data_IF_682736345679
#
_entry.id   IF_682736345679
#
_cell.length_a   1.000
_cell.length_b   1.000
_cell.length_c   1.000
_cell.angle_alpha   90.00
_cell.angle_beta   90.00
_cell.angle_gamma   90.00
#
_symmetry.space_group_name_H-M   'P 1'
#
loop_
_entity.id
_entity.type
_entity.pdbx_description
1 polymer ?
#
# COMPACT_ATOMS: atom_id res chain seq x y z
N UNK A 1 -3.77 -6.80 -18.96
CA UNK A 1 -4.83 -6.44 -17.86
C UNK A 1 -4.74 -7.72 -16.68
N UNK A 2 -3.94 -8.66 -16.83
CA UNK A 2 -4.13 -9.52 -15.33
C UNK A 2 -3.08 -9.24 -14.44
N UNK A 3 -1.85 -8.39 -14.50
CA UNK A 3 -0.70 -7.96 -14.08
C UNK A 3 -1.41 -6.74 -13.21
N UNK A 4 -1.83 -5.82 -14.05
CA UNK A 4 -2.45 -4.59 -13.08
C UNK A 4 -3.77 -5.03 -12.56
N UNK A 5 -4.90 -5.94 -11.90
CA UNK A 5 -5.09 -6.44 -11.22
C UNK A 5 -4.78 -7.10 -10.65
N UNK A 6 -3.70 -7.70 -10.44
CA UNK A 6 -2.65 -8.74 -8.97
C UNK A 6 -2.58 -7.52 -8.40
N UNK A 7 -1.68 -6.48 -8.78
CA UNK A 7 -0.40 -5.28 -8.08
C UNK A 7 -1.88 -4.50 -7.61
N UNK A 8 -3.13 -4.32 -7.97
CA UNK A 8 -4.20 -3.38 -7.58
C UNK A 8 -4.55 -4.45 -5.87
N UNK A 9 -5.21 -5.49 -6.22
CA UNK A 9 -5.28 -6.54 -5.13
C UNK A 9 -4.27 -6.46 -3.98
N UNK A 10 -3.32 -6.48 -4.23
CA UNK A 10 -2.02 -6.80 -2.77
C UNK A 10 -2.16 -5.31 -2.45
N UNK A 11 -1.53 -4.11 -3.11
CA UNK A 11 -2.20 -2.75 -2.41
C UNK A 11 -2.74 -2.80 -2.02
N UNK A 12 -4.17 -3.11 -2.13
CA UNK A 12 -5.72 -3.28 -1.76
C UNK A 12 -5.55 -4.09 -0.31
N UNK A 13 -5.19 -5.20 -0.67
CA UNK A 13 -5.36 -6.04 0.93
C UNK A 13 -4.23 -5.45 2.01
N UNK A 14 -2.78 -4.72 1.59
CA UNK A 14 -1.89 -4.54 2.04
C UNK A 14 -2.01 -2.88 2.89
N UNK A 15 -2.82 -2.61 2.23
CA UNK A 15 -3.94 -1.09 2.99
C UNK A 15 -4.67 -1.44 3.99
N UNK A 16 -5.74 -2.51 3.74
CA UNK A 16 -6.84 -3.26 4.80
C UNK A 16 -5.84 -3.63 6.21
N UNK A 17 -4.72 -4.49 5.90
CA UNK A 17 -4.10 -4.83 7.25
C UNK A 17 -3.11 -3.85 7.67
N UNK A 18 -2.45 -3.01 7.02
CA UNK A 18 -2.12 -1.96 7.71
C UNK A 18 -2.96 -1.11 8.31
N UNK A 19 -4.30 -0.71 8.32
CA UNK A 19 -5.08 -0.06 8.55
C UNK A 19 -5.89 -1.13 10.18
N UNK A 20 -5.77 -2.45 10.06
CA UNK A 20 -5.73 -3.14 11.21
C UNK A 20 -4.91 -3.04 12.14
N UNK A 21 -3.41 -3.05 11.61
CA UNK A 21 -2.45 -2.71 12.37
C UNK A 21 -2.60 -1.18 13.17
N UNK A 22 -2.84 -0.24 12.59
CA UNK A 22 -2.85 1.01 13.10
C UNK A 22 -4.18 1.05 14.22
N UNK A 23 -5.32 0.49 13.78
CA UNK A 23 -6.12 0.22 14.97
C UNK A 23 -5.98 -0.70 16.13
N UNK A 24 -4.90 -1.69 15.76
CA UNK A 24 -4.48 -2.49 17.31
C UNK A 24 -3.56 -1.98 17.89
N UNK A 25 -2.75 -0.83 17.43
CA UNK A 25 -2.14 0.01 18.15
C UNK A 25 -2.89 1.09 18.76
N UNK A 26 -3.84 1.66 18.07
CA UNK A 26 -4.69 2.36 19.55
C UNK A 26 -5.37 2.06 20.49
N UNK A 27 -5.37 0.63 20.37
CA UNK A 27 -6.69 -0.14 21.46
C UNK A 27 -5.80 -0.64 22.34
N UNK A 28 -4.27 -0.86 22.03
CA UNK A 28 -3.72 -2.22 22.78
C UNK A 28 -2.38 -1.27 23.60
N UNK A 29 -2.13 -0.29 22.64
CA UNK A 29 -1.03 0.76 23.35
C UNK A 29 -1.13 1.80 24.47
N UNK A 30 -1.32 1.15 25.56
CA UNK A 30 -2.09 2.32 26.99
C UNK A 30 -0.76 3.52 26.83
N UNK A 31 0.56 3.21 26.21
CA UNK A 31 1.51 4.80 26.38
C UNK A 31 0.75 5.77 24.85
N UNK A 32 0.71 6.88 24.91
CA UNK A 32 0.11 7.68 23.78
C UNK A 32 0.99 8.01 22.89
N UNK A 33 1.93 7.93 23.58
CA UNK A 33 3.60 8.78 22.87
C UNK A 33 3.83 7.38 21.81
N UNK A 34 4.34 5.83 22.94
CA UNK A 34 4.12 4.96 21.81
C UNK A 34 3.08 4.87 20.84
N UNK A 35 1.76 4.93 21.33
CA UNK A 35 1.39 4.37 20.22
C UNK A 35 0.97 5.50 18.84
N UNK A 36 1.55 6.87 19.39
CA UNK A 36 1.69 7.48 18.01
C UNK A 36 2.85 7.67 17.28
N UNK A 37 4.06 7.35 17.69
CA UNK A 37 4.97 6.63 17.15
C UNK A 37 5.04 5.26 15.62
N UNK A 38 4.06 4.64 16.58
CA UNK A 38 3.64 3.39 15.89
C UNK A 38 2.42 3.57 15.12
N UNK A 39 1.97 4.37 15.01
CA UNK A 39 0.63 5.21 14.07
C UNK A 39 1.06 5.74 13.22
N UNK A 40 2.65 6.24 13.36
CA UNK A 40 3.34 7.04 12.51
C UNK A 40 4.18 6.40 11.27
N UNK A 41 4.66 5.03 11.89
CA UNK A 41 5.38 3.75 11.35
C UNK A 41 4.60 3.14 10.34
N UNK A 42 3.05 3.06 10.45
CA UNK A 42 1.74 2.58 9.86
C UNK A 42 1.60 3.25 9.22
N UNK A 43 1.74 4.64 9.05
CA UNK A 43 1.36 6.21 8.07
C UNK A 43 2.56 5.72 7.04
N UNK A 44 3.96 5.57 7.23
CA UNK A 44 5.10 5.29 6.51
C UNK A 44 4.89 4.30 5.72
N UNK A 45 4.69 3.16 5.94
CA UNK A 45 4.07 1.85 5.43
C UNK A 45 3.28 1.70 4.08
N UNK A 46 2.08 2.54 4.90
CA UNK A 46 1.50 2.94 3.79
C UNK A 46 1.66 4.07 2.62
N UNK A 47 1.84 4.73 2.96
CA UNK A 47 2.99 5.79 2.02
C UNK A 47 3.63 4.93 0.90
N UNK A 48 4.48 3.93 1.34
CA UNK A 48 5.18 3.17 0.63
C UNK A 48 4.48 2.30 -0.37
N UNK A 49 3.45 1.72 0.23
CA UNK A 49 2.48 0.54 -0.37
C UNK A 49 1.97 1.81 -1.86
N UNK A 50 1.28 2.75 -1.55
CA UNK A 50 0.73 3.40 -2.25
C UNK A 50 1.37 4.21 -3.34
N UNK A 51 2.97 4.38 -2.91
CA UNK A 51 3.93 5.09 -4.19
C UNK A 51 3.94 3.83 -5.12
N UNK A 52 4.51 2.28 -4.30
CA UNK A 52 4.77 1.38 -5.09
C UNK A 52 3.94 0.75 -6.03
N UNK A 53 3.06 0.99 -5.56
CA UNK A 53 1.29 0.62 -6.40
C UNK A 53 1.18 1.32 -7.48
N UNK A 54 1.47 3.15 -7.30
CA UNK A 54 1.35 3.91 -8.31
C UNK A 54 2.69 3.73 -9.47
N UNK A 55 3.36 3.21 -9.13
CA UNK A 55 5.01 3.66 -9.94
C UNK A 55 4.70 1.95 -10.17
N UNK A 56 4.13 1.30 -10.04
CA UNK A 56 3.48 -0.23 -10.74
C UNK A 56 2.63 0.07 -12.21
N UNK A 57 1.91 0.83 -11.63
CA UNK A 57 0.54 1.06 -12.24
C UNK A 57 1.15 2.37 -13.61
N UNK A 58 2.11 3.16 -13.69
CA UNK A 58 2.94 4.43 -14.66
C UNK A 58 3.61 3.29 -15.16
N UNK A 59 4.53 2.68 -14.89
CA UNK A 59 5.37 1.47 -15.75
C UNK A 59 4.68 0.64 -16.42
N UNK A 60 2.99 -0.07 -16.28
CA UNK A 60 2.30 -0.69 -16.78
C UNK A 60 1.43 -0.08 -18.21
N UNK A 61 1.55 1.54 -17.78
CA UNK A 61 1.04 2.01 -18.34
C UNK A 61 1.48 2.29 -19.81
N UNK A 62 2.67 2.17 -20.04
CA UNK A 62 3.19 1.86 -21.70
C UNK A 62 3.29 0.44 -22.06
N UNK A 63 2.82 -0.29 -22.30
CA UNK A 63 2.60 -1.80 -23.30
C UNK A 63 2.64 -0.97 -24.92
N UNK A 64 4.15 -0.52 -25.18
CA UNK A 64 5.11 -0.69 -26.86
C UNK A 64 3.77 -1.42 -27.52
N UNK A 65 2.56 -0.90 -28.00
CA UNK A 65 2.00 -2.07 -29.21
C UNK A 65 2.81 -2.74 -30.08
N UNK A 66 2.86 -3.69 -29.82
CA UNK A 66 3.52 -4.78 -30.96
C UNK A 66 3.00 -4.18 -32.13
N UNK A 67 4.20 -3.76 -32.80
CA UNK A 67 3.56 -3.64 -34.36
C UNK A 67 3.29 -4.39 -34.57
N UNK A 68 1.76 -4.24 -35.61
CA UNK A 68 1.54 -4.69 -36.50
C UNK A 68 1.80 -4.72 -37.29
N UNK A 69 1.39 -5.47 -38.37
CA UNK A 69 2.27 -6.05 -39.43
C UNK A 69 2.97 -6.26 -40.31
#
# INVERSE_FOLDING_TARGET
MLISSRTSTLAVLATVLNLFAALYFVVTTGDDRLAAMQLHIAAEIEFLVLISWLLAKLLNLDPKPAAAG
#
